data_IF_602140696353
#
_entry.id   IF_602140696353
#
_cell.length_a   1.000
_cell.length_b   1.000
_cell.length_c   1.000
_cell.angle_alpha   90.00
_cell.angle_beta   90.00
_cell.angle_gamma   90.00
#
_symmetry.space_group_name_H-M   'P 1'
#
loop_
_entity.id
_entity.type
_entity.pdbx_description
1 polymer ?
#
# COMPACT_ATOMS: atom_id res chain seq x y z
N UNK A 1 17.39 0.42 -25.80
CA UNK A 1 16.21 1.18 -25.14
C UNK A 1 16.04 -0.25 -24.25
N UNK A 2 16.78 0.79 -23.26
CA UNK A 2 15.95 0.20 -21.55
C UNK A 2 14.82 0.07 -21.46
N UNK A 3 14.15 -1.24 -21.33
CA UNK A 3 12.81 -1.10 -20.52
C UNK A 3 13.14 -0.84 -19.49
N UNK A 4 12.28 0.08 -19.48
CA UNK A 4 12.45 0.63 -17.73
C UNK A 4 11.91 -0.81 -17.18
N UNK A 5 12.46 -1.26 -15.48
CA UNK A 5 11.65 -2.33 -15.02
C UNK A 5 10.70 -1.40 -13.84
N UNK A 6 9.31 -1.63 -13.99
CA UNK A 6 8.66 -1.63 -13.04
C UNK A 6 8.42 -2.46 -11.82
N UNK A 7 8.84 -2.05 -10.81
CA UNK A 7 8.31 -3.26 -9.37
C UNK A 7 6.40 -2.49 -9.27
N UNK A 8 5.32 -3.17 -9.45
CA UNK A 8 4.38 -3.43 -9.50
C UNK A 8 3.44 -4.32 -8.14
N UNK A 9 2.49 -3.75 -8.11
CA UNK A 9 1.43 -3.90 -7.12
C UNK A 9 0.34 -4.97 -7.79
N UNK A 10 -0.13 -5.89 -8.06
CA UNK A 10 -1.54 -6.23 -8.82
C UNK A 10 -2.77 -6.48 -8.04
N UNK A 11 -3.90 -5.94 -8.33
CA UNK A 11 -5.40 -5.92 -7.88
C UNK A 11 -5.56 -7.13 -7.69
N UNK A 12 -5.99 -8.30 -6.78
CA UNK A 12 -6.67 -9.15 -7.19
C UNK A 12 -8.10 -9.06 -6.65
N UNK A 13 -8.32 -8.39 -5.70
CA UNK A 13 -9.93 -8.44 -5.60
C UNK A 13 -10.25 -6.95 -5.31
N UNK A 14 -11.50 -6.61 -5.93
CA UNK A 14 -11.64 -4.89 -5.57
C UNK A 14 -13.58 -4.61 -5.37
N UNK A 15 -14.05 -4.39 -4.29
CA UNK A 15 -15.15 -4.10 -3.74
C UNK A 15 -15.61 -2.76 -4.19
N UNK A 16 -16.20 -1.86 -4.85
CA UNK A 16 -16.65 -0.94 -5.40
C UNK A 16 -17.45 0.08 -4.23
N UNK A 17 -17.05 0.67 -3.20
CA UNK A 17 -18.11 1.98 -2.52
C UNK A 17 -19.65 2.33 -3.44
N UNK A 18 -20.27 2.06 -2.32
CA UNK A 18 -21.80 2.89 -2.59
C UNK A 18 -22.03 4.43 -3.57
N UNK A 19 -20.32 5.40 -3.45
CA UNK A 19 -20.47 5.88 -3.57
C UNK A 19 -19.13 5.83 -4.99
N UNK A 20 -19.05 6.37 -6.03
CA UNK A 20 -18.28 5.81 -7.25
C UNK A 20 -17.06 6.99 -6.83
N UNK A 21 -16.30 6.57 -6.69
CA UNK A 21 -14.44 6.75 -7.92
C UNK A 21 -14.80 6.30 -8.17
N UNK A 22 -14.43 7.19 -9.87
CA UNK A 22 -14.15 6.83 -10.96
C UNK A 22 -12.89 6.32 -11.21
N UNK A 23 -12.71 5.37 -11.25
CA UNK A 23 -11.42 4.73 -10.80
C UNK A 23 -11.31 3.42 -11.84
N UNK A 24 -10.83 3.27 -13.09
CA UNK A 24 -10.84 2.01 -13.69
C UNK A 24 -10.14 1.08 -13.26
N UNK A 25 -9.99 0.65 -11.96
CA UNK A 25 -9.63 -0.13 -11.32
C UNK A 25 -10.16 -1.39 -11.18
N UNK A 26 -9.90 -2.41 -12.05
CA UNK A 26 -10.41 -3.79 -12.26
C UNK A 26 -9.30 -4.95 -11.52
N UNK A 27 -9.77 -6.00 -11.39
CA UNK A 27 -8.74 -7.35 -11.36
C UNK A 27 -7.87 -7.22 -12.46
N UNK A 28 -6.45 -7.89 -11.86
CA UNK A 28 -5.09 -7.49 -12.66
C UNK A 28 -4.86 -5.84 -13.09
N UNK A 29 -5.47 -5.13 -12.95
CA UNK A 29 -4.75 -3.81 -12.95
C UNK A 29 -3.31 -3.46 -11.62
N UNK A 30 -2.58 -3.14 -12.39
CA UNK A 30 -1.09 -2.59 -11.58
C UNK A 30 -0.37 -1.41 -11.72
N UNK A 31 -0.14 -1.26 -10.20
CA UNK A 31 0.38 -0.35 -10.05
C UNK A 31 1.72 0.03 -9.52
N UNK A 32 2.20 1.09 -9.81
CA UNK A 32 3.70 1.35 -8.92
C UNK A 32 3.51 1.11 -7.32
N UNK A 33 4.53 0.08 -6.48
CA UNK A 33 4.55 -0.58 -5.50
C UNK A 33 4.93 0.45 -4.25
N UNK A 34 5.82 1.24 -5.05
CA UNK A 34 6.37 2.35 -3.85
C UNK A 34 5.49 3.71 -3.61
N UNK A 35 4.47 3.67 -4.30
CA UNK A 35 3.21 4.74 -4.51
C UNK A 35 2.21 4.44 -4.19
N UNK A 36 1.88 2.94 -3.50
CA UNK A 36 0.48 2.69 -3.34
C UNK A 36 0.43 2.18 -1.75
N UNK A 37 -0.54 2.31 -0.87
CA UNK A 37 -0.36 1.81 0.47
C UNK A 37 -0.74 0.33 0.14
N UNK A 38 -1.05 -0.26 -0.62
CA UNK A 38 -0.90 -1.99 -0.60
C UNK A 38 0.74 -2.03 -1.02
N UNK A 39 1.24 -1.24 -2.21
CA UNK A 39 2.41 -1.88 -2.57
C UNK A 39 3.53 -1.81 -1.56
N UNK A 40 3.24 -0.56 -0.93
CA UNK A 40 4.42 -0.23 0.67
C UNK A 40 4.60 -1.31 1.31
N UNK A 41 2.67 -1.58 1.52
CA UNK A 41 2.47 -2.39 3.12
C UNK A 41 3.69 -3.84 2.19
N UNK A 42 3.55 -4.72 1.09
CA UNK A 42 4.57 -5.38 0.73
C UNK A 42 5.69 -5.31 0.75
N UNK A 43 6.46 -4.13 0.90
CA UNK A 43 7.52 -3.93 0.57
C UNK A 43 8.23 -3.49 1.95
N UNK A 44 7.17 -3.40 2.70
CA UNK A 44 7.60 -3.51 4.14
C UNK A 44 8.04 -4.40 4.69
N UNK A 45 8.70 -5.83 4.87
CA UNK A 45 9.39 -6.43 5.31
C UNK A 45 10.86 -6.66 4.36
N UNK A 46 11.16 -5.84 3.67
CA UNK A 46 12.40 -6.37 2.90
C UNK A 46 13.39 -4.86 3.52
N UNK A 47 14.28 -5.41 3.81
CA UNK A 47 15.47 -4.56 4.23
C UNK A 47 15.85 -3.51 3.25
N UNK A 48 16.94 -2.42 3.63
CA UNK A 48 17.14 -1.86 2.39
C UNK A 48 17.99 -2.16 1.61
N UNK A 49 19.62 -3.22 1.84
CA UNK A 49 19.58 -3.98 0.64
C UNK A 49 18.92 -4.95 -0.24
N UNK A 50 17.72 -5.43 -0.06
CA UNK A 50 16.79 -5.82 -0.71
C UNK A 50 15.84 -5.36 -1.55
N UNK A 51 15.52 -3.84 -0.80
CA UNK A 51 15.28 -2.53 -1.44
C UNK A 51 16.06 -1.87 -2.83
N UNK A 52 17.20 -1.97 -2.44
CA UNK A 52 18.15 -2.13 -3.50
C UNK A 52 18.45 -2.64 -4.66
N UNK A 53 18.31 -4.04 -3.84
CA UNK A 53 18.27 -4.77 -5.12
C UNK A 53 16.71 -4.82 -6.03
N UNK A 54 16.02 -5.08 -5.39
CA UNK A 54 14.67 -4.87 -6.48
C UNK A 54 14.68 -3.59 -7.13
N UNK A 55 15.17 -2.50 -6.92
CA UNK A 55 15.19 -1.15 -7.56
C UNK A 55 16.50 -1.34 -8.16
N UNK A 56 17.13 -2.05 -8.35
CA UNK A 56 18.40 -1.78 -8.88
C UNK A 56 18.07 -1.08 -11.01
N UNK A 57 18.88 -0.39 -11.20
CA UNK A 57 18.34 0.46 -12.46
C UNK A 57 16.75 1.13 -13.00
N UNK A 58 15.87 1.05 -11.73
CA UNK A 58 14.44 0.80 -11.88
C UNK A 58 14.53 2.90 -11.14
N UNK A 59 13.84 3.53 -11.92
CA UNK A 59 13.74 4.95 -11.40
C UNK A 59 12.02 4.52 -10.61
N UNK A 60 12.01 4.91 -9.32
CA UNK A 60 11.25 5.20 -8.37
C UNK A 60 9.93 6.15 -9.12
N UNK A 61 9.38 6.57 -9.45
CA UNK A 61 8.92 7.49 -10.15
C UNK A 61 8.17 8.24 -9.38
N UNK A 62 8.30 9.98 -9.57
CA UNK A 62 7.70 10.55 -8.45
C UNK A 62 5.96 10.94 -8.98
N UNK A 63 5.03 10.19 -8.54
CA UNK A 63 3.85 10.31 -9.40
C UNK A 63 2.97 11.82 -9.00
N UNK A 64 3.24 11.98 -7.26
CA UNK A 64 2.74 13.48 -6.66
C UNK A 64 4.10 13.93 -6.07
N UNK A 65 3.54 14.82 -5.61
CA UNK A 65 4.89 15.57 -4.67
C UNK A 65 5.16 14.73 -2.91
N UNK A 66 4.37 13.92 -2.88
CA UNK A 66 4.31 13.23 -1.52
C UNK A 66 4.96 11.81 -2.08
N UNK A 67 5.15 11.17 -3.11
CA UNK A 67 5.68 9.73 -3.76
C UNK A 67 6.59 10.00 -3.44
N UNK A 68 7.32 9.07 -2.64
CA UNK A 68 8.87 8.86 -2.24
C UNK A 68 9.91 8.43 -3.82
N UNK A 69 10.85 9.58 -3.90
CA UNK A 69 11.44 9.17 -4.84
C UNK A 69 12.42 8.87 -5.42
N UNK A 70 13.28 8.43 -4.11
CA UNK A 70 13.98 7.32 -3.79
C UNK A 70 14.34 6.33 -3.19
N UNK A 71 15.43 5.40 -2.94
CA UNK A 71 15.15 4.08 -2.22
C UNK A 71 15.31 4.36 -1.06
N UNK A 72 16.60 5.11 -0.29
CA UNK A 72 16.09 6.13 1.12
C UNK A 72 15.61 6.24 1.65
N UNK A 73 14.34 7.30 0.94
CA UNK A 73 13.41 8.13 1.40
C UNK A 73 12.42 6.50 1.36
N UNK A 74 12.02 5.91 0.50
CA UNK A 74 11.30 4.70 1.00
C UNK A 74 11.10 4.04 1.63
N UNK A 75 12.61 3.30 2.18
CA UNK A 75 13.00 2.86 3.06
C UNK A 75 12.80 3.09 4.63
N UNK A 76 13.06 4.79 4.45
CA UNK A 76 12.49 5.23 6.42
C UNK A 76 11.01 5.66 6.13
N UNK A 77 10.19 5.78 4.80
CA UNK A 77 8.79 5.67 4.90
C UNK A 77 7.89 4.12 5.52
N UNK A 78 8.60 2.76 5.07
CA UNK A 78 8.04 1.81 5.41
C UNK A 78 8.52 1.40 6.39
N UNK A 79 9.74 1.44 6.80
CA UNK A 79 10.11 1.51 8.46
C UNK A 79 9.02 2.35 9.85
N UNK A 80 8.71 3.46 9.06
CA UNK A 80 7.71 4.14 9.91
C UNK A 80 6.56 3.53 9.89
N UNK A 81 6.19 3.01 8.58
CA UNK A 81 4.84 2.09 8.48
C UNK A 81 4.70 0.81 8.84
N UNK A 82 6.16 0.33 8.84
CA UNK A 82 5.93 -1.13 9.82
C UNK A 82 5.65 -1.02 11.06
N UNK A 83 6.54 0.61 12.10
CA UNK A 83 6.77 0.72 13.07
C UNK A 83 4.77 0.61 13.97
N UNK A 84 4.16 1.67 12.79
CA UNK A 84 2.34 1.71 13.21
C UNK A 84 1.45 1.00 13.09
N UNK A 85 2.04 -0.36 11.88
CA UNK A 85 1.07 -1.30 11.44
C UNK A 85 0.11 -1.12 10.81
N UNK A 86 0.39 0.16 9.65
CA UNK A 86 -0.43 0.30 8.76
C UNK A 86 0.31 1.10 7.65
N UNK A 87 0.10 1.43 6.28
CA UNK A 87 0.44 2.53 5.60
C UNK A 87 -0.57 3.85 5.64
N UNK A 88 -0.35 4.39 5.09
CA UNK A 88 -1.04 6.36 4.92
C UNK A 88 -0.84 6.54 3.70
N UNK A 89 -1.86 6.77 3.05
CA UNK A 89 -1.23 7.88 1.64
C UNK A 89 -1.97 8.83 1.73
N UNK A 90 -2.00 10.13 1.94
CA UNK A 90 -2.96 11.44 1.53
C UNK A 90 -2.50 12.27 0.21
N UNK A 91 -2.62 11.29 -1.09
CA UNK A 91 -1.88 11.82 -2.12
C UNK A 91 -1.14 11.63 -3.13
N UNK A 92 -0.29 10.34 -2.24
CA UNK A 92 0.81 9.80 -2.57
C UNK A 92 0.63 9.18 -4.09
N UNK A 93 -0.39 8.70 -4.34
CA UNK A 93 -0.78 8.22 -5.85
C UNK A 93 -1.46 8.95 -6.90
N UNK A 94 -2.01 9.57 -6.50
CA UNK A 94 -3.43 10.43 -7.11
C UNK A 94 -3.82 11.27 -6.47
N UNK A 95 -3.58 13.06 -6.69
CA UNK A 95 -4.02 14.10 -5.94
C UNK A 95 -5.22 14.18 -5.24
N UNK A 96 -5.87 14.12 -4.29
CA UNK A 96 -6.89 14.49 -4.02
C UNK A 96 -7.20 12.92 -3.68
N UNK A 97 -6.89 11.93 -3.31
CA UNK A 97 -6.93 10.12 -3.34
C UNK A 97 -6.13 9.96 -2.11
N UNK A 98 -6.94 9.61 -0.90
CA UNK A 98 -6.45 8.84 0.47
C UNK A 98 -6.71 7.79 0.46
N UNK A 99 -5.62 6.96 1.12
CA UNK A 99 -5.97 5.44 1.42
C UNK A 99 -5.15 4.98 2.87
N UNK A 100 -5.75 3.94 3.29
CA UNK A 100 -5.15 3.44 4.38
C UNK A 100 -5.20 1.76 4.29
N UNK A 101 -3.91 1.19 4.04
CA UNK A 101 -3.78 -0.20 4.28
C UNK A 101 -3.25 -0.80 5.46
N UNK A 102 -3.14 -2.47 5.60
CA UNK A 102 -2.83 -3.08 6.27
C UNK A 102 -2.26 -4.38 5.56
N UNK A 103 -1.16 -5.03 5.91
CA UNK A 103 -0.67 -6.42 5.83
C UNK A 103 -1.83 -7.54 6.13
N UNK A 104 -1.99 -8.70 5.06
CA UNK A 104 -2.72 -10.27 5.59
C UNK A 104 -1.19 -11.28 5.73
N UNK A 105 -0.97 -11.73 6.85
CA UNK A 105 -0.22 -12.33 6.86
C UNK A 105 -0.90 -14.11 7.13
N UNK A 106 0.56 -14.88 6.80
CA UNK A 106 0.09 -16.25 6.62
C UNK A 106 0.74 -16.45 8.00
N UNK A 107 0.19 -18.08 7.95
CA UNK A 107 1.03 -18.77 9.36
C UNK A 107 2.22 -18.90 9.58
N UNK A 108 3.21 -18.28 8.78
CA UNK A 108 4.87 -18.09 9.09
C UNK A 108 4.77 -16.23 9.96
N UNK A 109 4.06 -16.11 9.76
CA UNK A 109 4.03 -14.31 10.33
C UNK A 109 4.28 -13.15 8.99
N UNK A 110 4.35 -14.19 7.99
CA UNK A 110 4.98 -12.91 6.22
C UNK A 110 4.20 -12.72 6.14
N UNK A 111 3.98 -11.28 5.96
CA UNK A 111 3.09 -11.06 4.68
C UNK A 111 3.21 -10.92 3.13
N UNK A 112 2.00 -11.34 3.07
CA UNK A 112 1.58 -12.03 1.80
C UNK A 112 0.50 -11.34 0.91
N UNK A 113 0.02 -10.68 1.05
CA UNK A 113 -1.21 -9.64 0.73
C UNK A 113 -1.15 -8.52 1.36
N UNK A 114 -2.02 -7.80 0.65
CA UNK A 114 -2.47 -6.22 1.47
C UNK A 114 -3.96 -6.23 1.01
N UNK A 115 -4.83 -5.49 1.83
CA UNK A 115 -6.02 -4.80 2.06
C UNK A 115 -5.75 -2.83 1.94
N UNK A 116 -6.77 -2.56 1.19
CA UNK A 116 -6.63 -1.09 1.74
C UNK A 116 -8.03 -0.59 1.51
N UNK A 117 -8.36 0.63 2.06
CA UNK A 117 -9.20 1.19 1.81
C UNK A 117 -9.14 2.80 0.87
N UNK A 118 -9.55 3.17 -0.10
CA UNK A 118 -8.94 4.49 -1.02
C UNK A 118 -10.82 5.33 -1.20
N UNK A 119 -10.49 6.02 -0.93
CA UNK A 119 -11.82 7.08 -1.42
C UNK A 119 -10.67 8.64 -1.85
N UNK A 120 -11.77 9.88 -2.53
CA UNK A 120 -11.28 10.88 -1.99
C UNK A 120 -11.51 11.63 -0.62
N UNK A 121 -10.12 12.81 -0.44
CA UNK A 121 -10.15 13.22 1.03
C UNK A 121 -11.38 14.08 1.27
N UNK A 122 -12.61 14.32 0.10
CA UNK A 122 -13.53 14.99 0.38
C UNK A 122 -14.75 14.37 0.88
N UNK A 123 -14.19 12.92 0.87
CA UNK A 123 -15.31 11.73 1.82
C UNK A 123 -14.49 11.22 2.72
N UNK A 124 -13.22 11.30 2.82
CA UNK A 124 -12.66 10.77 3.74
C UNK A 124 -11.22 11.66 4.00
N UNK A 125 -11.95 12.33 5.42
CA UNK A 125 -10.80 13.53 6.30
C UNK A 125 -9.76 13.09 6.87
N UNK A 126 -8.55 13.43 7.25
CA UNK A 126 -7.69 12.84 8.19
C UNK A 126 -7.99 12.44 9.13
N UNK A 127 -8.91 12.69 9.81
CA UNK A 127 -9.31 12.49 11.34
C UNK A 127 -10.23 11.06 11.04
N UNK A 128 -10.80 10.59 10.18
CA UNK A 128 -11.75 9.51 9.83
C UNK A 128 -11.02 8.65 9.30
N UNK A 129 -9.92 8.75 8.42
CA UNK A 129 -8.72 8.02 7.98
C UNK A 129 -7.81 7.51 9.00
N UNK A 130 -7.19 8.40 9.82
CA UNK A 130 -6.29 7.90 10.84
C UNK A 130 -7.32 7.21 12.22
N UNK A 131 -8.61 7.28 12.32
CA UNK A 131 -9.30 6.87 13.32
C UNK A 131 -10.04 5.47 12.85
N UNK A 132 -11.59 5.46 12.40
CA UNK A 132 -12.36 4.61 12.36
C UNK A 132 -12.24 4.12 10.91
N UNK A 133 -11.35 4.14 9.93
CA UNK A 133 -11.05 3.28 8.89
C UNK A 133 -10.28 2.42 8.77
N UNK A 134 -9.20 3.24 9.49
CA UNK A 134 -7.54 2.47 10.37
C UNK A 134 -8.64 1.41 10.73
N UNK A 135 -8.97 1.27 11.63
CA UNK A 135 -9.50 0.57 12.58
C UNK A 135 -10.10 -0.59 11.69
N UNK A 136 -11.01 -0.39 11.32
CA UNK A 136 -11.98 -1.28 10.07
C UNK A 136 -10.64 -1.98 9.19
N UNK A 137 -10.02 -1.59 8.84
CA UNK A 137 -8.83 -2.17 8.02
C UNK A 137 -7.84 -3.09 8.45
N UNK A 138 -7.25 -2.50 10.08
CA UNK A 138 -6.45 -3.38 10.38
C UNK A 138 -7.82 -4.75 11.49
N UNK A 139 -8.64 -4.67 11.39
CA UNK A 139 -9.48 -5.49 11.99
C UNK A 139 -9.55 -6.93 10.62
N UNK A 140 -10.24 -6.20 9.61
CA UNK A 140 -9.87 -7.17 8.62
C UNK A 140 -8.68 -7.99 8.07
N UNK A 141 -7.79 -7.06 7.84
CA UNK A 141 -6.55 -7.45 8.11
C UNK A 141 -5.89 -9.14 8.80
N UNK A 142 -6.44 -8.38 10.21
CA UNK A 142 -6.42 -9.57 11.45
C UNK A 142 -6.97 -10.77 10.88
N UNK A 143 -8.21 -10.12 10.91
CA UNK A 143 -9.40 -11.72 10.71
C UNK A 143 -9.33 -12.24 9.39
N UNK A 144 -8.70 -11.56 8.39
CA UNK A 144 -8.19 -13.15 7.14
C UNK A 144 -6.85 -13.29 7.43
N UNK A 145 -5.57 -12.80 7.95
CA UNK A 145 -4.83 -13.55 8.71
C UNK A 145 -5.22 -14.82 9.40
N UNK A 146 -5.84 -14.14 10.40
CA UNK A 146 -6.29 -15.74 11.76
C UNK A 146 -6.56 -16.76 10.39
N UNK A 147 -7.33 -16.66 9.89
CA UNK A 147 -7.78 -17.81 8.71
C UNK A 147 -7.12 -18.32 7.75
N UNK A 148 -5.96 -17.37 7.65
CA UNK A 148 -4.64 -17.85 7.22
C UNK A 148 -3.59 -18.87 8.13
N UNK A 149 -3.88 -18.73 9.12
CA UNK A 149 -3.25 -19.49 9.94
C UNK A 149 -2.36 -18.44 10.93
N UNK A 150 -2.66 -17.26 10.86
CA UNK A 150 -1.96 -16.67 11.82
C UNK A 150 -2.30 -16.40 13.07
N UNK A 151 -1.00 -16.67 13.89
CA UNK A 151 -1.66 -16.82 15.74
C UNK A 151 -1.58 -15.59 16.35
N UNK A 152 -1.35 -14.78 15.79
CA UNK A 152 -0.90 -13.07 15.75
C UNK A 152 0.95 -13.01 16.71
#
# INVERSE_FOLDING_TARGET
AHLARHVDVEALLRIAGRRHLASNVGVGTRFPAHATTMGRVLLSELSLPELQQLYEGTMLEQVTKQTANSVPELHRLLGKEQEQGYALSLSAFEAGVVSVGAGIRDASGKIIAAINITGPETVFDREALEGEIKDRVLEAATAISKRLGHRG
#
